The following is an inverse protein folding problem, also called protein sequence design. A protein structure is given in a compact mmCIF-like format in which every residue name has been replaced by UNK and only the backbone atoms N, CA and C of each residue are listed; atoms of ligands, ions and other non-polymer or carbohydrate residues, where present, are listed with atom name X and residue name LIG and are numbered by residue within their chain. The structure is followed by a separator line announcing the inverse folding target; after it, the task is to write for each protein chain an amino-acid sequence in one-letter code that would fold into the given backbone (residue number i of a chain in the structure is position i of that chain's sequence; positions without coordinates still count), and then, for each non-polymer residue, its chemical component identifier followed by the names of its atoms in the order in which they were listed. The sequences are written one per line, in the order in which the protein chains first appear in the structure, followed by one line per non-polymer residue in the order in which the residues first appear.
data_IF_367781697271
#
_entry.id   IF_367781697271
#
_cell.length_a   1.000
_cell.length_b   1.000
_cell.length_c   1.000
_cell.angle_alpha   90.00
_cell.angle_beta   90.00
_cell.angle_gamma   90.00
#
_symmetry.space_group_name_H-M   'P 1'
#
loop_
_entity.id
_entity.type
_entity.pdbx_description
1 polymer ?
#
# COMPACT_ATOMS: atom_id res chain seq x y z
N UNK A 1 11.73 -20.94 -11.37
CA UNK A 1 10.96 -20.66 -12.27
C UNK A 1 11.64 -19.89 -13.57
N UNK A 2 13.08 -19.33 -13.38
CA UNK A 2 13.49 -18.97 -14.55
C UNK A 2 13.98 -19.43 -15.94
N UNK A 3 14.12 -21.13 -15.20
CA UNK A 3 14.02 -21.88 -16.94
C UNK A 3 13.11 -21.94 -18.10
N UNK A 4 12.08 -21.63 -17.41
CA UNK A 4 11.08 -21.69 -18.60
C UNK A 4 10.80 -20.10 -19.38
N UNK A 5 11.37 -19.04 -18.70
CA UNK A 5 11.06 -17.70 -19.78
C UNK A 5 12.16 -18.03 -20.47
N UNK A 6 13.02 -18.42 -20.25
CA UNK A 6 14.50 -18.58 -20.99
C UNK A 6 14.10 -19.40 -22.37
N UNK A 7 13.46 -20.49 -22.21
CA UNK A 7 13.26 -21.52 -23.17
C UNK A 7 12.17 -21.14 -23.80
N UNK A 8 11.11 -20.19 -23.34
CA UNK A 8 10.17 -19.71 -24.36
C UNK A 8 10.55 -18.29 -25.45
N UNK A 9 11.54 -17.75 -24.90
CA UNK A 9 12.17 -16.45 -25.77
C UNK A 9 12.99 -16.98 -26.53
N UNK A 10 13.48 -18.63 -26.66
CA UNK A 10 14.34 -19.01 -27.32
C UNK A 10 13.88 -19.52 -28.64
N UNK A 11 12.57 -20.44 -28.05
CA UNK A 11 11.52 -20.79 -29.09
C UNK A 11 10.72 -19.88 -29.65
N UNK A 12 10.65 -18.54 -29.50
CA UNK A 12 10.08 -17.40 -30.21
C UNK A 12 11.05 -17.01 -31.20
N UNK A 13 12.43 -17.01 -30.99
CA UNK A 13 12.80 -16.10 -31.70
C UNK A 13 13.52 -16.97 -33.00
N UNK A 14 13.69 -18.54 -32.86
CA UNK A 14 13.73 -19.58 -33.88
C UNK A 14 12.58 -19.56 -34.74
N UNK A 15 11.47 -19.40 -34.21
CA UNK A 15 10.26 -19.15 -35.10
C UNK A 15 10.22 -18.24 -35.83
N UNK A 16 10.82 -16.69 -35.37
CA UNK A 16 10.33 -15.10 -36.07
C UNK A 16 11.59 -15.42 -36.90
N UNK A 17 13.26 -16.11 -36.53
CA UNK A 17 14.12 -16.36 -37.88
C UNK A 17 13.47 -17.59 -38.87
N UNK A 18 12.56 -18.65 -38.33
CA UNK A 18 12.70 -19.91 -39.45
C UNK A 18 11.63 -19.19 -40.62
N UNK A 19 10.25 -17.95 -39.89
CA UNK A 19 9.46 -17.13 -40.76
C UNK A 19 10.24 -16.61 -41.59
N UNK A 20 11.32 -15.35 -41.06
CA UNK A 20 11.79 -14.66 -41.93
C UNK A 20 12.39 -15.63 -43.21
N UNK A 21 13.34 -16.41 -42.68
CA UNK A 21 14.10 -16.84 -43.94
C UNK A 21 12.90 -17.96 -44.73
N UNK A 22 11.82 -18.24 -44.36
CA UNK A 22 10.56 -19.09 -45.36
C UNK A 22 10.06 -18.14 -46.25
N UNK A 23 9.48 -17.10 -45.79
CA UNK A 23 9.26 -15.57 -46.05
C UNK A 23 10.43 -14.87 -47.66
N UNK A 24 11.58 -14.58 -46.95
CA UNK A 24 13.26 -14.21 -48.33
C UNK A 24 13.00 -15.06 -49.01
N UNK A 25 12.92 -17.20 -48.79
CA UNK A 25 12.58 -17.96 -49.39
C UNK A 25 12.11 -18.16 -50.58
N UNK A 26 10.54 -17.45 -50.57
CA UNK A 26 9.76 -17.34 -51.08
C UNK A 26 9.59 -16.19 -52.06
N UNK A 27 10.46 -15.21 -51.15
CA UNK A 27 10.52 -13.81 -52.19
C UNK A 27 11.99 -14.24 -52.68
N UNK A 28 12.69 -14.83 -52.85
CA UNK A 28 13.82 -15.35 -53.63
C UNK A 28 13.23 -16.22 -54.99
N UNK A 29 12.14 -17.14 -54.55
CA UNK A 29 11.78 -17.99 -55.59
C UNK A 29 11.21 -17.40 -56.69
N UNK A 30 9.93 -16.05 -55.85
CA UNK A 30 9.59 -15.54 -56.85
C UNK A 30 10.39 -14.07 -57.81
N UNK A 31 11.70 -14.00 -57.53
CA UNK A 31 12.71 -13.16 -57.88
C UNK A 31 13.51 -13.92 -58.97
N UNK A 32 13.48 -15.35 -58.80
CA UNK A 32 14.25 -16.34 -59.53
C UNK A 32 12.89 -16.57 -60.96
N UNK A 33 11.82 -16.62 -60.48
CA UNK A 33 10.60 -17.09 -61.67
C UNK A 33 10.28 -15.91 -62.75
N UNK A 34 10.50 -14.86 -61.80
CA UNK A 34 10.42 -13.37 -62.86
C UNK A 34 11.72 -13.13 -63.68
N UNK A 35 12.94 -13.48 -63.42
CA UNK A 35 14.33 -13.79 -63.87
C UNK A 35 13.79 -14.75 -65.11
N UNK A 36 13.62 -16.00 -64.85
CA UNK A 36 13.00 -16.90 -65.45
C UNK A 36 12.38 -16.49 -67.11
N UNK A 37 11.24 -16.00 -66.21
CA UNK A 37 10.37 -15.36 -67.18
C UNK A 37 10.72 -14.36 -68.19
N UNK A 38 11.70 -13.04 -67.76
CA UNK A 38 11.93 -12.42 -68.47
C UNK A 38 13.46 -12.70 -69.32
N UNK A 39 14.08 -13.67 -69.02
CA UNK A 39 15.09 -14.20 -70.11
C UNK A 39 14.39 -14.92 -71.08
N UNK A 40 13.33 -15.69 -70.95
CA UNK A 40 12.28 -16.38 -71.77
C UNK A 40 12.20 -15.62 -72.71
N UNK A 41 11.51 -14.34 -72.37
CA UNK A 41 10.40 -13.19 -73.19
C UNK A 41 12.06 -12.83 -74.15
N UNK A 42 13.04 -12.44 -73.70
CA UNK A 42 13.92 -11.99 -74.13
C UNK A 42 14.59 -12.50 -75.62
N UNK A 43 14.64 -13.92 -75.39
CA UNK A 43 15.01 -15.56 -76.20
C UNK A 43 14.23 -15.38 -76.93
N UNK A 44 12.84 -15.25 -76.65
CA UNK A 44 12.01 -15.49 -77.94
C UNK A 44 12.02 -14.19 -78.79
N UNK A 45 11.59 -12.87 -78.07
CA UNK A 45 11.92 -11.52 -79.00
C UNK A 45 13.17 -11.81 -79.55
N UNK A 46 14.29 -12.20 -79.63
CA UNK A 46 15.72 -11.79 -80.25
C UNK A 46 15.19 -13.04 -81.33
N UNK A 47 13.84 -14.60 -81.36
CA UNK A 47 14.19 -15.62 -82.13
C UNK A 47 13.31 -14.53 -83.23
N UNK A 48 12.29 -13.85 -82.84
CA UNK A 48 11.26 -12.68 -83.71
C UNK A 48 11.65 -12.45 -84.68
N UNK A 49 12.69 -11.73 -84.44
CA UNK A 49 13.75 -10.82 -85.48
C UNK A 49 14.54 -11.04 -86.25
N UNK A 50 14.85 -12.08 -86.21
CA UNK A 50 15.60 -13.41 -87.17
C UNK A 50 14.44 -13.62 -88.49
N UNK A 51 13.27 -13.66 -88.24
CA UNK A 51 12.19 -14.29 -88.77
C UNK A 51 11.48 -13.05 -89.62
N UNK A 52 12.16 -12.41 -90.56
CA UNK A 52 11.35 -11.10 -91.47
C UNK A 52 11.30 -11.38 -92.78
N UNK A 53 11.57 -13.23 -93.22
CA UNK A 53 11.59 -13.46 -94.48
C UNK A 53 11.08 -14.92 -94.60
N UNK A 54 9.76 -14.63 -94.99
CA UNK A 54 8.95 -15.77 -96.22
C UNK A 54 7.94 -16.06 -95.62
N UNK A 55 6.55 -15.46 -96.28
CA UNK A 55 5.04 -15.94 -96.05
C UNK A 55 4.94 -16.54 -96.52
N UNK A 56 4.00 -17.61 -95.32
CA UNK A 56 2.51 -18.19 -96.38
C UNK A 56 1.87 -18.83 -95.12
N UNK A 57 0.75 -18.62 -94.25
CA UNK A 57 -0.52 -19.95 -94.15
C UNK A 57 -0.27 -20.38 -92.48
N UNK A 58 1.40 -20.18 -92.29
CA UNK A 58 1.60 -21.00 -91.07
C UNK A 58 1.47 -19.59 -89.44
N UNK A 59 1.19 -18.30 -90.26
CA UNK A 59 1.57 -17.26 -89.76
C UNK A 59 0.37 -16.92 -88.67
N UNK A 60 -1.02 -17.06 -89.10
CA UNK A 60 -2.16 -17.41 -88.05
C UNK A 60 -2.29 -18.05 -86.94
N UNK A 61 -1.84 -19.58 -86.95
CA UNK A 61 -1.85 -20.03 -85.47
C UNK A 61 -0.32 -19.59 -85.02
N UNK A 62 0.68 -18.89 -85.63
CA UNK A 62 1.52 -18.20 -84.32
C UNK A 62 1.20 -17.00 -83.80
N UNK A 63 0.79 -16.39 -84.19
CA UNK A 63 -0.59 -15.25 -83.72
C UNK A 63 -1.42 -15.24 -82.67
N UNK A 64 -1.64 -16.61 -82.76
CA UNK A 64 -2.63 -16.95 -82.09
C UNK A 64 -2.64 -17.47 -80.99
N UNK A 65 -1.38 -18.35 -81.14
CA UNK A 65 -0.84 -18.51 -79.68
C UNK A 65 0.20 -17.63 -78.81
N UNK A 66 1.18 -16.95 -79.46
CA UNK A 66 1.11 -15.52 -79.18
C UNK A 66 0.42 -14.70 -78.10
N UNK A 67 -0.73 -14.37 -78.83
CA UNK A 67 -2.11 -13.82 -78.16
C UNK A 67 -2.17 -14.74 -76.59
N UNK A 68 -2.74 -15.95 -77.08
CA UNK A 68 -2.99 -16.61 -75.36
C UNK A 68 -2.01 -16.44 -74.57
N UNK A 69 -0.53 -16.76 -75.11
CA UNK A 69 0.47 -16.63 -74.05
C UNK A 69 0.68 -14.94 -73.19
N UNK A 70 -0.39 -14.20 -74.42
CA UNK A 70 -0.13 -12.72 -73.21
C UNK A 70 -1.12 -12.75 -72.64
N UNK A 71 -2.14 -13.13 -73.20
CA UNK A 71 -3.80 -13.28 -71.98
C UNK A 71 -3.08 -13.77 -70.75
N UNK A 72 -2.48 -15.23 -70.75
CA UNK A 72 -1.92 -16.01 -69.52
C UNK A 72 -1.28 -14.95 -69.07
N UNK A 73 0.03 -14.60 -69.54
CA UNK A 73 0.96 -13.43 -68.75
C UNK A 73 0.18 -12.52 -68.25
N UNK A 74 -1.04 -12.10 -69.17
CA UNK A 74 -1.27 -11.08 -68.05
C UNK A 74 -1.92 -11.28 -67.11
N UNK A 75 -2.59 -12.59 -66.79
CA UNK A 75 -3.47 -13.10 -65.83
C UNK A 75 -2.91 -13.60 -65.13
N UNK A 76 -1.96 -13.92 -64.85
CA UNK A 76 -0.46 -13.97 -64.25
C UNK A 76 0.09 -12.54 -62.85
N UNK A 77 -0.06 -12.14 -64.00
CA UNK A 77 0.69 -10.32 -63.61
C UNK A 77 -0.38 -10.43 -62.84
N UNK A 78 -1.34 -10.06 -63.09
CA UNK A 78 -2.77 -9.79 -62.43
C UNK A 78 -3.06 -10.38 -61.05
N UNK A 79 -2.79 -11.68 -61.09
CA UNK A 79 -3.07 -12.67 -59.81
C UNK A 79 -1.76 -11.92 -59.09
N UNK A 80 -0.37 -12.01 -59.52
CA UNK A 80 0.58 -11.54 -58.98
C UNK A 80 0.35 -9.94 -57.95
N UNK A 81 -0.18 -9.07 -58.55
CA UNK A 81 -0.57 -7.73 -57.75
C UNK A 81 -1.66 -7.93 -56.73
N UNK A 82 -2.82 -8.92 -57.13
CA UNK A 82 -3.33 -8.90 -56.29
C UNK A 82 -2.80 -9.67 -54.82
N UNK A 83 -1.83 -10.76 -54.65
CA UNK A 83 -0.93 -11.44 -53.90
C UNK A 83 -0.20 -10.17 -53.21
N UNK A 84 0.51 -9.75 -53.96
CA UNK A 84 1.42 -8.25 -53.06
C UNK A 84 0.44 -7.01 -52.66
N UNK A 85 -0.37 -6.87 -53.10
CA UNK A 85 -1.77 -5.42 -52.35
C UNK A 85 -2.08 -6.68 -51.22
N UNK A 86 -2.60 -7.83 -51.09
CA UNK A 86 -2.99 -8.72 -49.82
C UNK A 86 -1.34 -8.38 -49.00
N UNK A 87 -0.66 -8.68 -49.51
CA UNK A 87 0.40 -8.94 -48.75
C UNK A 87 1.07 -7.92 -48.16
N UNK A 88 1.33 -6.62 -48.59
CA UNK A 88 1.28 -5.05 -48.35
C UNK A 88 0.47 -5.00 -46.61
N UNK A 89 -0.77 -5.36 -47.68
CA UNK A 89 -1.99 -4.75 -46.52
C UNK A 89 -1.78 -5.57 -44.84
N UNK A 90 -1.61 -7.40 -45.22
CA UNK A 90 -1.33 -7.80 -43.98
C UNK A 90 0.38 -7.08 -43.06
N UNK A 91 1.24 -6.99 -44.05
CA UNK A 91 2.66 -6.34 -43.57
C UNK A 91 2.19 -4.78 -42.34
N UNK A 92 1.08 -4.39 -43.38
CA UNK A 92 0.72 -2.99 -42.49
C UNK A 92 0.07 -2.94 -41.35
N UNK A 93 -0.48 -4.16 -41.07
CA UNK A 93 -1.60 -4.57 -39.88
C UNK A 93 -0.55 -5.47 -38.82
N UNK A 94 0.50 -5.65 -39.48
CA UNK A 94 0.95 -6.56 -38.45
C UNK A 94 2.31 -5.44 -37.87
N UNK A 95 2.58 -4.56 -38.69
CA UNK A 95 3.02 -3.45 -38.24
C UNK A 95 2.22 -2.58 -37.15
N UNK A 96 0.74 -2.00 -37.17
CA UNK A 96 0.34 -1.55 -36.03
C UNK A 96 0.19 -2.27 -34.83
N UNK A 97 0.02 -4.07 -35.12
CA UNK A 97 -0.19 -4.56 -34.10
C UNK A 97 1.69 -4.41 -32.98
N UNK A 98 2.53 -4.62 -33.44
CA UNK A 98 3.93 -4.38 -32.79
C UNK A 98 3.94 -3.28 -32.84
N UNK A 99 3.53 -2.15 -32.34
CA UNK A 99 3.07 -1.11 -32.31
C UNK A 99 2.85 -0.74 -30.65
N UNK A 100 1.57 -1.66 -30.88
CA UNK A 100 0.52 -1.35 -29.97
C UNK A 100 1.26 -2.32 -28.95
N UNK A 101 1.68 -3.45 -28.89
CA UNK A 101 2.28 -4.30 -28.56
C UNK A 101 3.77 -4.07 -27.64
N UNK A 102 4.32 -2.74 -28.67
CA UNK A 102 5.78 -2.31 -27.79
C UNK A 102 5.02 -1.53 -26.71
N UNK A 103 3.58 -0.50 -26.80
CA UNK A 103 3.22 0.50 -26.02
C UNK A 103 3.17 -0.17 -24.69
N UNK A 104 2.00 -1.36 -24.94
CA UNK A 104 1.47 -1.63 -24.34
C UNK A 104 2.40 -2.41 -23.17
N UNK A 105 3.71 -3.05 -23.10
CA UNK A 105 4.87 -4.07 -22.74
C UNK A 105 5.63 -2.11 -22.18
N UNK A 106 5.65 -1.05 -22.37
CA UNK A 106 5.87 -0.16 -21.71
C UNK A 106 5.26 0.21 -20.69
N UNK A 107 4.19 0.28 -21.00
CA UNK A 107 2.56 0.48 -19.76
C UNK A 107 3.21 -0.59 -18.47
N UNK A 108 3.32 -2.06 -18.82
CA UNK A 108 3.02 -2.89 -17.67
C UNK A 108 4.28 -2.67 -17.51
N UNK A 109 5.67 -2.41 -17.75
CA UNK A 109 7.02 -2.08 -17.34
C UNK A 109 7.08 -1.01 -15.95
N UNK A 110 6.29 0.24 -16.59
CA UNK A 110 5.93 1.60 -15.97
C UNK A 110 5.16 0.54 -14.62
N UNK A 111 3.73 0.27 -14.34
CA UNK A 111 2.82 -0.15 -13.46
C UNK A 111 3.80 -1.39 -12.77
N UNK A 112 4.50 -2.30 -13.04
CA UNK A 112 5.27 -3.25 -12.48
C UNK A 112 6.44 -2.15 -11.72
N UNK A 113 7.40 -1.17 -11.69
CA UNK A 113 7.76 0.08 -11.08
C UNK A 113 6.85 0.45 -9.92
N UNK A 114 5.83 1.01 -10.22
CA UNK A 114 5.13 1.87 -9.14
C UNK A 114 4.38 0.46 -8.66
N UNK A 115 4.18 -0.31 -8.58
CA UNK A 115 3.70 -2.08 -7.58
C UNK A 115 4.30 -2.09 -7.15
N UNK A 116 5.62 -2.24 -7.41
CA UNK A 116 7.20 -1.96 -6.47
C UNK A 116 7.11 -0.45 -5.32
N UNK A 117 6.78 0.27 -5.76
CA UNK A 117 7.33 1.52 -4.94
C UNK A 117 5.97 1.20 -3.67
N UNK A 118 4.86 1.23 -4.24
CA UNK A 118 3.57 0.68 -3.18
C UNK A 118 4.02 -0.38 -2.09
N UNK A 119 4.35 -1.24 -2.48
CA UNK A 119 4.81 -2.96 -1.96
C UNK A 119 5.80 -2.04 -1.14
N UNK A 120 6.87 -1.10 -0.98
CA UNK A 120 7.97 -0.72 -0.28
C UNK A 120 7.24 0.58 0.66
N UNK A 121 6.19 1.31 0.10
CA UNK A 121 6.07 2.21 0.88
C UNK A 121 4.49 1.84 1.90
N UNK A 122 3.90 0.61 1.27
CA UNK A 122 3.39 -0.24 2.62
C UNK A 122 4.33 -0.78 3.73
N UNK A 123 5.00 -1.22 3.15
CA UNK A 123 6.19 -2.02 4.49
C UNK A 123 6.59 -0.68 5.50
N UNK A 124 7.17 0.35 4.74
CA UNK A 124 7.35 1.54 5.68
C UNK A 124 6.20 1.72 6.51
N UNK A 125 5.08 1.86 5.77
CA UNK A 125 4.12 2.50 6.81
C UNK A 125 3.72 1.20 8.14
N UNK A 126 3.84 0.14 7.60
CA UNK A 126 3.56 -1.11 8.46
C UNK A 126 4.54 -0.75 9.72
N UNK A 127 6.10 -0.78 9.40
CA UNK A 127 7.17 -0.76 10.70
C UNK A 127 6.84 0.75 11.41
N UNK A 128 6.10 1.56 10.81
CA UNK A 128 6.07 2.93 11.61
C UNK A 128 5.00 2.62 12.64
N UNK A 129 3.75 1.90 11.96
CA UNK A 129 2.48 1.78 13.06
C UNK A 129 3.17 0.98 13.90
N UNK A 130 3.95 -0.37 13.72
CA UNK A 130 4.21 -1.36 14.97
C UNK A 130 5.31 -0.12 15.93
N UNK A 131 5.98 0.97 15.41
CA UNK A 131 6.72 1.73 16.12
C UNK A 131 5.43 2.56 17.14
N UNK A 132 4.53 2.97 16.04
CA UNK A 132 3.57 3.89 17.00
C UNK A 132 2.93 3.16 18.11
N UNK A 133 2.47 1.86 18.18
CA UNK A 133 1.72 1.17 18.82
C UNK A 133 2.76 0.73 20.14
N UNK A 134 3.51 0.16 19.92
CA UNK A 134 5.17 0.18 20.58
C UNK A 134 5.28 1.57 21.52
N UNK A 135 5.27 2.94 21.11
CA UNK A 135 5.35 4.01 21.79
C UNK A 135 4.15 4.63 22.90
N UNK A 136 2.65 4.18 22.14
CA UNK A 136 1.80 4.47 23.07
C UNK A 136 1.76 3.53 24.15
N UNK A 137 1.80 2.86 24.08
CA UNK A 137 1.90 1.01 24.89
C UNK A 137 2.67 1.69 26.12
N UNK A 138 4.30 2.33 25.43
CA UNK A 138 5.19 2.43 26.40
C UNK A 138 4.09 3.92 27.42
N UNK A 139 3.80 4.92 26.86
CA UNK A 139 3.25 6.15 27.26
C UNK A 139 2.03 6.27 28.50
N UNK A 140 1.29 5.17 27.89
CA UNK A 140 0.07 4.29 28.81
C UNK A 140 0.41 3.56 29.88
N UNK A 141 1.96 2.88 29.77
CA UNK A 141 2.35 2.42 31.06
C UNK A 141 3.44 3.64 32.03
N UNK A 142 4.20 4.24 31.09
CA UNK A 142 4.63 5.58 32.15
C UNK A 142 3.41 6.33 32.49
N UNK A 143 2.07 6.96 32.29
CA UNK A 143 1.12 7.29 32.62
C UNK A 143 0.69 6.97 33.62
N UNK A 144 0.33 5.30 33.83
CA UNK A 144 -0.46 4.40 34.52
C UNK A 144 0.43 4.45 35.73
N UNK A 145 2.25 4.29 35.96
CA UNK A 145 3.01 4.50 37.02
C UNK A 145 2.76 5.92 37.59
N UNK A 146 3.36 6.77 36.69
CA UNK A 146 2.97 7.68 37.40
C UNK A 146 1.97 8.44 38.40
N UNK A 147 0.80 8.12 37.77
CA UNK A 147 -0.53 8.35 38.24
C UNK A 147 -0.52 7.30 39.32
N UNK A 148 0.15 6.29 39.19
CA UNK A 148 -0.18 4.99 40.77
C UNK A 148 0.57 5.81 41.84
N UNK A 149 1.91 5.86 41.41
CA UNK A 149 2.87 6.82 42.61
C UNK A 149 2.38 7.96 43.09
N UNK A 150 1.33 8.81 42.54
CA UNK A 150 1.00 10.01 42.79
C UNK A 150 -0.02 9.59 43.99
N UNK A 151 -0.84 9.05 43.47
CA UNK A 151 -1.88 8.89 44.31
C UNK A 151 -1.22 8.17 45.36
N UNK A 152 -0.87 6.94 45.29
CA UNK A 152 0.00 5.98 46.63
C UNK A 152 0.95 6.94 47.82
N UNK A 153 1.42 8.34 47.07
CA UNK A 153 1.91 9.37 47.54
C UNK A 153 0.85 10.04 48.77
N UNK A 154 -0.24 10.59 47.75
CA UNK A 154 -1.28 11.08 48.38
C UNK A 154 -1.87 10.43 49.48
N UNK A 155 -2.29 9.01 49.23
CA UNK A 155 -2.96 8.30 50.18
C UNK A 155 -2.14 8.18 51.45
N UNK A 156 -0.56 7.74 51.20
CA UNK A 156 0.13 8.05 52.60
C UNK A 156 0.58 9.33 53.37
N UNK A 157 0.26 10.36 52.56
CA UNK A 157 0.61 11.62 53.19
C UNK A 157 -1.34 11.93 54.25
N UNK A 158 -2.33 11.20 53.56
CA UNK A 158 -3.43 11.46 54.32
C UNK A 158 -3.71 10.59 55.69
N UNK A 159 -2.91 9.43 55.53
CA UNK A 159 -2.84 8.47 56.77
C UNK A 159 -1.98 9.62 57.75
N UNK A 160 -0.26 9.50 57.51
CA UNK A 160 0.33 10.26 58.35
C UNK A 160 -0.35 11.38 58.74
N UNK A 161 -0.79 12.38 58.54
CA UNK A 161 -2.00 13.70 58.94
C UNK A 161 -2.90 13.03 60.27
N UNK A 162 -3.78 12.49 59.38
CA UNK A 162 -4.95 11.58 60.22
C UNK A 162 -4.04 11.31 61.80
N UNK A 163 -2.79 10.27 61.49
CA UNK A 163 -1.71 9.66 62.45
C UNK A 163 -2.03 10.49 63.35
N UNK A 164 -1.11 11.28 62.97
CA UNK A 164 -0.15 12.65 63.80
C UNK A 164 -1.83 13.68 64.47
N UNK A 165 -2.28 13.80 64.02
CA UNK A 165 -4.14 14.72 64.72
C UNK A 165 -4.69 13.73 65.70
N UNK A 166 -4.61 12.85 65.32
CA UNK A 166 -5.64 11.55 66.71
C UNK A 166 -4.48 11.10 67.91
N UNK A 167 -3.22 11.20 67.67
CA UNK A 167 -2.03 10.96 68.42
C UNK A 167 -1.86 12.19 68.93
N UNK A 168 -2.21 13.38 68.86
CA UNK A 168 -1.81 15.09 69.48
C UNK A 168 -3.75 14.91 69.97
N UNK A 169 -4.42 14.29 69.78
CA UNK A 169 -5.82 14.38 70.49
C UNK A 169 -5.62 13.23 71.95
N UNK A 170 -4.99 12.22 71.43
CA UNK A 170 -4.74 11.17 72.24
C UNK A 170 -3.92 11.30 73.70
N UNK A 171 -2.58 11.90 73.19
CA UNK A 171 -1.56 11.85 74.13
C UNK A 171 -1.90 12.98 75.08
N UNK A 172 -2.68 14.04 75.40
CA UNK A 172 -2.85 15.14 76.53
C UNK A 172 -1.86 16.31 76.68
N UNK A 173 -1.23 16.83 75.25
CA UNK A 173 -0.42 17.88 75.48
C UNK A 173 -0.37 18.62 75.66
N UNK A 174 -0.66 19.21 76.57
CA UNK A 174 -1.39 20.67 77.09
C UNK A 174 -1.01 21.51 75.83
N UNK A 175 -1.75 22.08 75.17
CA UNK A 175 -1.61 22.84 73.61
C UNK A 175 -2.99 23.46 74.05
N UNK A 176 -2.89 25.06 74.12
CA UNK A 176 -3.97 25.59 74.23
C UNK A 176 -5.10 25.54 73.02
N UNK A 177 -6.51 25.24 73.98
CA UNK A 177 -7.73 24.67 72.66
C UNK A 177 -7.30 25.09 71.56
N UNK A 178 -7.03 26.65 71.29
CA UNK A 178 -6.63 27.52 70.19
C UNK A 178 -5.76 26.71 69.04
N UNK A 179 -5.00 26.50 69.63
CA UNK A 179 -3.84 25.84 68.66
C UNK A 179 -4.11 24.51 68.06
N UNK A 180 -5.35 23.19 69.20
CA UNK A 180 -5.63 22.58 68.19
C UNK A 180 -6.84 22.35 67.20
N UNK A 181 -7.65 23.69 67.38
CA UNK A 181 -8.60 23.68 66.48
C UNK A 181 -8.45 24.19 65.27
N UNK A 182 -6.92 25.07 65.52
CA UNK A 182 -6.45 25.81 63.95
C UNK A 182 -5.41 24.32 63.53
N UNK A 183 -4.38 23.70 64.24
CA UNK A 183 -3.90 22.28 63.97
C UNK A 183 -5.16 21.36 63.05
N UNK A 184 -6.25 21.30 63.57
CA UNK A 184 -7.05 20.18 63.37
C UNK A 184 -7.86 20.87 62.22
N UNK A 185 -8.24 21.86 61.62
CA UNK A 185 -8.59 22.88 60.65
C UNK A 185 -7.33 22.68 59.47
N UNK A 186 -6.10 23.04 59.92
CA UNK A 186 -4.61 23.06 58.29
C UNK A 186 -5.20 21.45 58.17
N UNK A 187 -5.11 20.13 59.01
CA UNK A 187 -4.80 19.04 58.80
C UNK A 187 -6.11 19.19 57.65
N UNK A 188 -7.50 19.06 58.32
CA UNK A 188 -9.26 19.23 57.23
C UNK A 188 -8.18 19.72 55.73
N UNK A 189 -8.00 20.67 55.77
CA UNK A 189 -7.74 21.29 54.50
C UNK A 189 -6.81 20.58 53.57
N UNK A 190 -5.69 20.51 54.21
CA UNK A 190 -4.59 19.17 53.24
C UNK A 190 -4.77 17.97 52.84
N UNK A 191 -5.56 17.34 53.94
CA UNK A 191 -6.58 16.35 53.21
C UNK A 191 -7.48 16.68 52.34
N UNK A 192 -8.54 17.74 52.54
CA UNK A 192 -9.37 17.75 51.32
C UNK A 192 -8.77 17.93 50.06
N UNK A 193 -7.27 18.84 50.57
CA UNK A 193 -6.54 19.12 49.10
C UNK A 193 -5.89 17.45 48.35
N UNK A 194 -5.60 16.57 49.28
CA UNK A 194 -5.07 15.15 48.55
C UNK A 194 -5.59 14.46 48.11
N UNK A 195 -7.24 14.87 48.73
CA UNK A 195 -8.50 13.80 47.99
C UNK A 195 -8.78 14.53 46.97
N UNK A 196 -8.77 15.81 46.90
CA UNK A 196 -8.94 16.64 45.27
C UNK A 196 -8.38 16.28 44.17
N UNK A 197 -7.09 15.69 44.39
CA UNK A 197 -5.73 15.43 43.74
C UNK A 197 -5.86 14.49 43.44
N UNK A 198 -6.17 13.29 44.32
CA UNK A 198 -6.62 11.79 43.69
C UNK A 198 -7.82 11.36 42.65
N UNK A 199 -9.16 12.53 42.61
CA UNK A 199 -10.16 12.56 42.18
C UNK A 199 -9.67 13.16 40.89
N UNK A 200 -8.99 14.54 40.94
CA UNK A 200 -8.27 14.91 39.53
C UNK A 200 -7.69 13.36 38.50
N UNK A 201 -7.09 13.06 39.29
CA UNK A 201 -6.01 11.93 38.74
C UNK A 201 -6.98 10.87 38.32
N UNK A 202 -8.41 10.36 39.05
CA UNK A 202 -8.62 9.47 38.96
C UNK A 202 -9.96 9.40 37.66
N UNK A 203 -10.32 11.20 37.45
CA UNK A 203 -11.04 11.12 36.26
C UNK A 203 -10.00 11.61 34.91
N UNK A 204 -9.08 11.88 35.16
CA UNK A 204 -7.95 12.08 34.47
C UNK A 204 -7.83 10.44 33.38
N UNK A 205 -8.34 9.34 34.61
CA UNK A 205 -7.65 8.31 33.84
C UNK A 205 -8.89 7.72 33.18
N UNK A 206 -10.37 7.85 33.85
CA UNK A 206 -11.46 7.66 33.45
C UNK A 206 -11.62 8.39 31.89
N UNK A 207 -10.97 9.50 31.80
CA UNK A 207 -10.80 10.25 29.93
C UNK A 207 -9.85 9.46 29.31
N UNK A 208 -8.98 9.05 29.74
CA UNK A 208 -7.79 8.31 28.89
C UNK A 208 -8.00 6.79 28.89
N UNK A 209 -8.30 6.24 29.98
CA UNK A 209 -8.51 5.00 29.70
C UNK A 209 -9.88 4.27 29.74
N UNK A 210 -10.96 4.96 30.42
CA UNK A 210 -12.30 4.52 30.62
C UNK A 210 -12.45 4.02 31.46
N UNK A 211 -11.26 3.70 32.68
CA UNK A 211 -11.27 3.19 33.41
C UNK A 211 -10.08 3.56 34.66
N UNK A 212 -10.57 3.47 36.26
CA UNK A 212 -9.50 3.94 37.03
C UNK A 212 -8.29 2.53 36.99
N UNK A 213 -7.24 2.67 36.94
CA UNK A 213 -5.89 1.90 36.82
C UNK A 213 -4.84 2.11 38.05
N UNK A 214 -4.74 3.67 38.57
CA UNK A 214 -4.07 4.03 39.53
C UNK A 214 -4.50 3.63 40.83
N UNK A 215 -5.55 3.25 41.16
CA UNK A 215 -5.68 2.32 42.59
C UNK A 215 -6.33 1.35 42.47
N UNK A 216 -5.44 0.65 43.55
CA UNK A 216 -5.95 -1.19 43.70
C UNK A 216 -7.65 -0.76 44.30
N UNK A 217 -7.73 -1.96 44.67
CA UNK A 217 -9.42 -2.32 45.57
C UNK A 217 -8.99 -1.82 46.80
N UNK A 218 -7.60 -2.04 47.99
CA UNK A 218 -7.84 -1.38 49.41
C UNK A 218 -7.26 0.32 48.90
N UNK A 219 -6.89 0.43 48.68
CA UNK A 219 -6.87 1.86 48.13
C UNK A 219 -8.27 2.46 47.71
N UNK A 220 -9.30 2.05 46.90
CA UNK A 220 -10.34 2.79 46.34
C UNK A 220 -10.92 2.52 47.49
N UNK A 221 -11.20 1.46 48.34
CA UNK A 221 -12.00 1.73 49.76
C UNK A 221 -11.33 2.60 50.48
N UNK A 222 -10.00 2.68 51.19
CA UNK A 222 -9.11 3.69 51.45
C UNK A 222 -9.39 5.38 51.20
N UNK A 223 -9.24 5.64 49.86
CA UNK A 223 -10.22 6.53 48.98
C UNK A 223 -11.69 6.79 49.65
N UNK A 224 -12.12 5.99 49.34
CA UNK A 224 -13.90 6.03 49.65
C UNK A 224 -13.86 6.27 51.29
N UNK A 225 -13.43 5.59 51.88
CA UNK A 225 -13.79 5.72 53.26
C UNK A 225 -12.89 7.29 54.42
N UNK A 226 -11.95 7.37 53.71
CA UNK A 226 -11.20 8.56 54.31
C UNK A 226 -11.90 10.14 53.59
N UNK A 227 -11.81 9.96 51.79
CA UNK A 227 -12.03 11.26 51.17
C UNK A 227 -13.72 11.00 50.92
N UNK A 228 -14.68 10.30 50.68
CA UNK A 228 -15.93 10.40 50.37
C UNK A 228 -16.65 10.16 51.46
N UNK A 229 -16.42 9.44 52.68
CA UNK A 229 -17.11 8.94 53.65
C UNK A 229 -17.22 9.73 55.04
N UNK A 230 -15.37 9.53 55.35
CA UNK A 230 -14.95 10.11 56.49
C UNK A 230 -14.04 11.68 56.51
N UNK A 231 -14.61 12.97 56.20
CA UNK A 231 -13.78 14.28 56.88
C UNK A 231 -15.38 14.98 57.57
N UNK A 232 -16.37 15.43 56.58
CA UNK A 232 -17.34 16.19 56.83
C UNK A 232 -18.43 16.04 57.44
N UNK A 233 -18.45 14.44 57.83
CA UNK A 233 -19.38 14.05 59.10
C UNK A 233 -18.72 13.69 60.36
N UNK A 234 -17.28 13.25 60.78
CA UNK A 234 -17.21 13.45 62.02
C UNK A 234 -16.75 14.67 62.36
N UNK A 235 -15.68 15.72 61.82
CA UNK A 235 -15.81 17.33 61.81
C UNK A 235 -17.22 17.76 62.07
N UNK A 236 -18.89 17.51 61.18
CA UNK A 236 -19.70 18.01 61.93
C UNK A 236 -20.24 17.56 63.01
N UNK A 237 -19.76 16.22 63.36
CA UNK A 237 -20.28 15.44 64.71
C UNK A 237 -19.14 16.36 65.99
N UNK A 238 -18.05 16.74 65.64
CA UNK A 238 -17.00 17.29 66.52
C UNK A 238 -17.54 18.46 66.61
N UNK A 239 -17.82 19.29 65.46
CA UNK A 239 -18.44 20.65 66.12
C UNK A 239 -19.69 20.68 66.66
N UNK A 240 -20.55 20.22 66.48
CA UNK A 240 -21.97 20.17 67.19
C UNK A 240 -21.63 19.55 68.60
N UNK A 241 -20.70 18.53 68.79
CA UNK A 241 -20.72 18.44 69.95
C UNK A 241 -19.75 19.27 71.01
N UNK A 242 -19.08 20.25 70.28
CA UNK A 242 -18.29 21.66 71.04
C UNK A 242 -19.42 22.77 71.39
N UNK A 243 -20.44 23.02 70.31
CA UNK A 243 -21.71 23.88 70.54
C UNK A 243 -22.91 23.68 71.72
N UNK A 244 -23.07 21.94 72.10
CA UNK A 244 -23.76 21.82 72.97
C UNK A 244 -23.11 21.47 74.34
N UNK A 245 -21.55 21.56 74.80
CA UNK A 245 -20.97 21.68 75.53
C UNK A 245 -20.53 23.23 75.85
N UNK A 246 -20.92 23.81 75.12
CA UNK A 246 -21.01 25.38 75.93
C UNK A 246 -22.34 25.96 76.17
N UNK A 247 -23.41 25.22 76.91
CA UNK A 247 -24.45 25.41 77.10
C UNK A 247 -24.41 24.92 78.95
#
# INVERSE_FOLDING_TARGET
MENKSLFAAISLTIVLISGFFFYNNQVSQLENEITSITTEYNTKINATQSIVSTENNTDTSIYEDLNNQLIGARSALQAAQKKLTLATSKSSVLNDEMVQIHDARVEVKTLKGSLKNTQNSLQTTQYELKISDTKLDYLEDLFKSQNKQTVTKNIARIHELKDTSTGIAITGLIVPAIGVATLISYTTQEIDNYCANIKNTMDLEKKVFNKVVSLDAQMQENYHQQCEVSLKDKIKKGLKKFQTAKK
#
